data_IF_249443996981
#
_entry.id   IF_249443996981
#
_cell.length_a   1.000
_cell.length_b   1.000
_cell.length_c   1.000
_cell.angle_alpha   90.00
_cell.angle_beta   90.00
_cell.angle_gamma   90.00
#
_symmetry.space_group_name_H-M   'P 1'
#
loop_
_entity.id
_entity.type
_entity.pdbx_description
1 polymer ?
#
# COMPACT_ATOMS: atom_id res chain seq x y z
N UNK A 1 -16.73 -14.53 -11.28
CA UNK A 1 -15.25 -14.08 -10.47
C UNK A 1 -15.40 -12.77 -10.00
N UNK A 2 -15.52 -12.24 -8.84
CA UNK A 2 -15.71 -10.77 -8.21
C UNK A 2 -14.36 -10.36 -8.38
N UNK A 3 -14.26 -9.34 -9.33
CA UNK A 3 -13.05 -9.06 -9.84
C UNK A 3 -12.84 -7.40 -8.41
N UNK A 4 -11.49 -7.45 -7.78
CA UNK A 4 -11.19 -6.64 -6.58
C UNK A 4 -12.15 -5.03 -7.04
N UNK A 5 -13.06 -4.50 -6.95
CA UNK A 5 -13.57 -3.14 -7.17
C UNK A 5 -12.83 -2.41 -6.10
N UNK A 6 -11.80 -2.53 -5.50
CA UNK A 6 -11.40 -1.35 -4.56
C UNK A 6 -10.25 -1.76 -4.12
N UNK A 7 -9.23 -1.35 -3.75
CA UNK A 7 -7.32 -1.77 -3.63
C UNK A 7 -6.99 -0.46 -2.00
N UNK A 8 -6.36 -1.17 -1.39
CA UNK A 8 -5.76 -0.20 -0.52
C UNK A 8 -4.13 -0.64 -0.51
N UNK A 9 -3.38 0.71 -0.92
CA UNK A 9 -2.04 0.43 -1.11
C UNK A 9 -1.24 1.36 0.27
N UNK A 10 -0.93 0.37 0.77
CA UNK A 10 -0.06 1.12 2.03
C UNK A 10 1.52 1.44 1.42
N UNK A 11 1.78 2.81 2.09
CA UNK A 11 2.86 3.41 1.07
C UNK A 11 3.84 3.93 2.61
N UNK A 12 5.03 3.56 2.45
CA UNK A 12 5.68 3.95 3.87
C UNK A 12 7.29 4.67 3.36
N UNK A 13 7.35 4.21 1.87
CA UNK A 13 8.90 5.39 1.27
C UNK A 13 10.13 4.26 0.99
N UNK A 14 9.94 3.19 1.80
CA UNK A 14 10.80 1.84 1.62
C UNK A 14 10.73 1.50 0.03
N UNK A 15 11.84 0.58 -0.78
CA UNK A 15 12.00 0.01 -1.95
C UNK A 15 10.65 -0.60 -2.05
N UNK A 16 10.00 -1.53 -1.59
CA UNK A 16 9.26 -2.46 -1.33
C UNK A 16 7.61 -1.43 -1.44
N UNK A 17 7.33 -0.70 -0.94
CA UNK A 17 6.03 0.55 -1.11
C UNK A 17 6.32 1.19 -2.77
N UNK A 18 7.10 1.31 -2.66
CA UNK A 18 7.74 1.74 -4.42
C UNK A 18 7.34 0.64 -5.52
N UNK A 19 7.85 -0.27 -5.63
CA UNK A 19 7.18 -1.16 -6.18
C UNK A 19 6.03 -1.87 -6.22
N UNK A 20 4.96 -1.87 -4.93
CA UNK A 20 3.96 -1.57 -5.13
C UNK A 20 3.20 -0.20 -5.81
N UNK A 21 3.82 0.63 -5.46
CA UNK A 21 3.20 1.86 -6.23
C UNK A 21 3.17 2.27 -8.04
N UNK A 22 4.34 1.21 -8.36
CA UNK A 22 4.61 1.15 -9.84
C UNK A 22 3.57 0.01 -10.44
N UNK A 23 3.63 -1.03 -9.58
CA UNK A 23 2.49 -2.01 -9.99
C UNK A 23 1.01 -1.43 -9.85
N UNK A 24 0.61 -0.52 -9.03
CA UNK A 24 -0.62 -0.01 -8.88
C UNK A 24 -0.89 0.90 -10.20
N UNK A 25 0.20 1.61 -10.52
CA UNK A 25 -0.37 2.41 -11.73
C UNK A 25 -0.45 1.76 -13.10
N UNK A 26 0.43 0.40 -13.17
CA UNK A 26 0.03 -0.48 -14.37
C UNK A 26 -1.49 -1.14 -14.23
N UNK A 27 -1.97 -1.25 -12.99
CA UNK A 27 -3.19 -1.96 -12.79
C UNK A 27 -4.32 -0.64 -12.71
N UNK A 28 -3.85 0.13 -12.62
CA UNK A 28 -5.23 1.87 -12.87
C UNK A 28 -5.09 1.39 -14.44
N UNK A 29 -4.43 1.48 -15.49
CA UNK A 29 -4.81 1.57 -16.69
C UNK A 29 -5.11 0.51 -17.50
N UNK A 30 -4.95 -0.69 -17.58
CA UNK A 30 -5.31 -2.12 -17.11
C UNK A 30 -6.83 -2.44 -16.42
N UNK A 31 -7.32 -1.53 -15.48
CA UNK A 31 -8.48 -2.01 -14.78
C UNK A 31 -8.97 -1.01 -14.32
N UNK A 32 -9.73 0.04 -15.54
CA UNK A 32 -10.08 1.51 -15.32
C UNK A 32 -11.23 1.92 -13.80
N UNK A 33 -11.69 0.61 -13.61
CA UNK A 33 -13.18 0.27 -12.81
C UNK A 33 -12.82 -0.16 -11.40
N UNK A 34 -11.64 0.12 -11.27
CA UNK A 34 -10.79 -0.57 -9.76
C UNK A 34 -10.70 1.31 -9.16
N UNK A 35 -11.05 0.61 -7.63
CA UNK A 35 -10.52 2.06 -6.89
C UNK A 35 -9.52 1.68 -6.53
N UNK A 36 -8.17 2.64 -6.69
CA UNK A 36 -6.81 2.42 -5.79
C UNK A 36 -7.06 3.52 -4.61
N UNK A 37 -6.77 3.07 -3.69
CA UNK A 37 -5.99 4.29 -2.29
C UNK A 37 -4.85 4.09 -1.95
N UNK A 38 -4.43 5.28 -1.58
CA UNK A 38 -2.86 4.77 -0.93
C UNK A 38 -3.31 5.51 0.74
N UNK A 39 -2.35 4.83 1.37
CA UNK A 39 -2.22 4.85 2.56
C UNK A 39 -1.12 5.24 3.21
N UNK A 40 -0.83 6.51 3.88
CA UNK A 40 0.82 6.29 4.26
C UNK A 40 0.16 6.39 5.83
N UNK A 41 1.29 5.71 6.28
CA UNK A 41 0.86 5.72 7.76
C UNK A 41 1.87 6.53 8.76
N UNK A 42 1.99 7.60 9.36
CA UNK A 42 2.61 8.33 9.87
C UNK A 42 2.61 7.62 11.61
N UNK A 43 3.90 6.93 12.09
CA UNK A 43 3.68 6.73 13.55
C UNK A 43 4.39 8.14 14.11
N UNK A 44 3.21 8.53 15.15
CA UNK A 44 4.29 9.91 16.19
C UNK A 44 4.80 9.00 17.22
N UNK A 45 5.06 7.77 17.71
CA UNK A 45 5.76 7.04 18.67
C UNK A 45 6.88 6.01 18.11
N UNK A 46 7.74 6.50 19.05
CA UNK A 46 9.21 4.96 18.24
C UNK A 46 8.24 3.59 18.85
N UNK A 47 8.40 2.77 17.34
CA UNK A 47 7.85 1.35 18.32
C UNK A 47 8.33 0.70 19.24
N UNK A 48 7.18 0.41 20.14
CA UNK A 48 7.69 -0.35 21.87
C UNK A 48 8.33 -1.39 21.45
N UNK A 49 10.08 -1.16 21.57
CA UNK A 49 10.63 -2.57 21.67
C UNK A 49 9.78 -3.66 22.51
N UNK A 50 9.67 -4.14 22.20
CA UNK A 50 9.55 -5.17 22.65
C UNK A 50 10.74 -6.21 23.33
N UNK A 51 11.21 -5.75 23.97
CA UNK A 51 12.49 -6.88 24.90
C UNK A 51 12.18 -8.07 24.92
N UNK A 52 12.82 -8.66 23.62
CA UNK A 52 13.14 -10.10 23.94
C UNK A 52 14.01 -10.65 24.97
N UNK A 53 13.53 -11.17 25.94
CA UNK A 53 14.07 -11.48 27.07
C UNK A 53 14.29 -12.69 26.80
#
# INVERSE_FOLDING_TARGET
>A
MDMFRKVLVAVDGSDASNKAVQWTCKAFQALPQTHFTFLFVRQPFPPMAFSSG
#
